data_IF_135799203271
#
_entry.id   IF_135799203271
#
_cell.length_a   1.000
_cell.length_b   1.000
_cell.length_c   1.000
_cell.angle_alpha   90.00
_cell.angle_beta   90.00
_cell.angle_gamma   90.00
#
_symmetry.space_group_name_H-M   'P 1'
#
loop_
_entity.id
_entity.type
_entity.pdbx_description
1 polymer ?
#
# COMPACT_ATOMS: atom_id res chain seq x y z
N UNK A 1 -24.29 -77.32 30.14
CA UNK A 1 -24.66 -77.17 29.15
C UNK A 1 -25.17 -75.98 28.52
N UNK A 2 -24.59 -75.89 27.37
CA UNK A 2 -26.14 -74.80 26.13
C UNK A 2 -25.65 -73.36 26.73
N UNK A 3 -24.59 -72.48 26.04
CA UNK A 3 -24.67 -71.89 24.49
C UNK A 3 -25.78 -70.51 24.51
N UNK A 4 -24.53 -69.34 24.01
CA UNK A 4 -25.27 -68.53 22.92
C UNK A 4 -26.54 -67.71 23.13
N UNK A 5 -26.07 -66.65 23.42
CA UNK A 5 -25.76 -65.81 21.45
C UNK A 5 -25.69 -64.14 22.30
N UNK A 6 -24.62 -63.29 21.90
CA UNK A 6 -24.17 -62.53 21.28
C UNK A 6 -25.37 -61.05 20.91
N UNK A 7 -24.77 -60.03 21.25
CA UNK A 7 -25.14 -59.08 20.36
C UNK A 7 -24.20 -57.55 21.01
N UNK A 8 -23.84 -56.99 19.82
CA UNK A 8 -23.17 -56.26 18.91
C UNK A 8 -22.85 -54.99 18.53
N UNK A 9 -21.42 -54.59 18.55
CA UNK A 9 -20.72 -53.01 17.74
C UNK A 9 -21.15 -52.18 18.51
N UNK A 10 -20.39 -50.92 18.42
CA UNK A 10 -19.47 -50.57 17.77
C UNK A 10 -18.31 -49.45 18.00
N UNK A 11 -17.20 -49.25 17.52
CA UNK A 11 -16.62 -48.15 17.62
C UNK A 11 -14.96 -48.13 18.50
N UNK A 12 -14.05 -48.77 17.64
CA UNK A 12 -13.14 -48.05 16.45
C UNK A 12 -12.32 -47.21 17.14
N UNK A 13 -11.03 -47.56 16.59
CA UNK A 13 -9.77 -46.78 16.35
C UNK A 13 -8.39 -46.44 17.79
N UNK A 14 -7.70 -46.88 17.92
CA UNK A 14 -6.33 -47.07 18.26
C UNK A 14 -5.96 -45.47 18.30
N UNK A 15 -5.32 -45.36 19.29
CA UNK A 15 -5.03 -43.91 19.81
C UNK A 15 -3.68 -43.42 18.56
N UNK A 16 -3.40 -42.13 19.05
CA UNK A 16 -2.12 -41.27 18.77
C UNK A 16 -2.36 -40.00 20.02
N UNK A 17 -1.02 -39.88 20.01
CA UNK A 17 -1.06 -39.07 21.48
C UNK A 17 -0.76 -37.25 20.90
N UNK A 18 -1.67 -37.03 21.71
CA UNK A 18 -2.38 -35.28 21.00
C UNK A 18 -1.91 -34.19 22.32
N UNK A 19 -1.41 -33.03 21.64
CA UNK A 19 -1.97 -31.87 22.66
C UNK A 19 -1.14 -32.23 24.46
N UNK A 20 -0.07 -32.04 24.45
CA UNK A 20 0.57 -31.05 25.39
C UNK A 20 -0.03 -29.65 25.24
N UNK A 21 -1.24 -29.12 25.94
CA UNK A 21 -1.50 -28.20 25.56
C UNK A 21 -0.54 -26.92 26.68
N UNK A 22 0.59 -27.11 25.29
CA UNK A 22 1.53 -25.33 25.56
C UNK A 22 0.83 -24.36 25.63
N UNK A 23 -0.01 -23.89 27.02
CA UNK A 23 -0.42 -22.70 27.49
C UNK A 23 0.91 -21.79 27.21
N UNK A 24 1.13 -21.32 26.14
CA UNK A 24 1.65 -19.97 25.91
C UNK A 24 0.87 -19.05 26.39
N UNK A 25 1.13 -18.30 27.83
CA UNK A 25 0.83 -17.49 28.83
C UNK A 25 1.41 -16.26 27.80
N UNK A 26 0.77 -15.42 26.82
CA UNK A 26 0.92 -14.49 26.30
C UNK A 26 0.65 -13.05 27.20
N UNK A 27 2.06 -13.37 27.71
CA UNK A 27 2.78 -12.68 28.97
C UNK A 27 3.25 -11.08 27.71
N UNK A 28 2.59 -10.64 27.54
CA UNK A 28 3.01 -8.99 26.98
C UNK A 28 1.70 -8.09 26.95
N UNK A 29 1.71 -7.69 27.74
CA UNK A 29 0.49 -6.30 27.92
C UNK A 29 1.53 -5.78 28.99
N UNK A 30 2.38 -4.66 28.14
CA UNK A 30 3.00 -3.85 29.78
C UNK A 30 1.68 -3.22 30.42
N UNK A 31 1.33 -3.99 31.66
CA UNK A 31 0.99 -2.85 32.72
C UNK A 31 1.55 -1.77 32.92
N UNK A 32 1.13 -0.75 32.71
CA UNK A 32 1.35 0.90 32.95
C UNK A 32 0.77 1.16 34.14
N UNK A 33 1.91 1.06 35.35
CA UNK A 33 1.45 1.13 36.08
C UNK A 33 1.98 3.05 36.85
N UNK A 34 1.28 3.74 36.00
CA UNK A 34 1.03 5.36 36.29
C UNK A 34 -0.51 5.52 36.17
N UNK A 35 -1.49 4.99 37.00
CA UNK A 35 -1.69 5.99 37.50
C UNK A 35 -1.86 7.25 37.58
N UNK A 36 -1.95 8.10 36.33
CA UNK A 36 -1.85 9.82 36.10
C UNK A 36 -2.96 10.17 36.41
N UNK A 37 -3.25 10.92 37.90
CA UNK A 37 -4.19 11.24 38.51
C UNK A 37 -4.03 12.94 37.92
N UNK A 38 -3.79 13.03 36.88
CA UNK A 38 -3.79 14.41 36.23
C UNK A 38 -4.72 13.54 34.78
N UNK A 39 -6.03 14.19 35.49
CA UNK A 39 -7.03 14.64 34.32
C UNK A 39 -6.53 15.36 33.12
N UNK A 40 -5.74 14.52 32.17
CA UNK A 40 -5.36 15.18 30.79
C UNK A 40 -6.84 16.05 30.43
N UNK A 41 -6.65 16.85 30.35
CA UNK A 41 -7.65 17.87 30.28
C UNK A 41 -8.39 17.19 28.34
N UNK A 42 -9.20 16.20 27.95
CA UNK A 42 -9.70 15.62 26.97
C UNK A 42 -10.12 16.85 25.85
N UNK A 43 -9.41 17.28 25.35
CA UNK A 43 -9.54 18.35 24.62
C UNK A 43 -10.30 17.80 23.21
N UNK A 44 -11.11 18.10 22.79
CA UNK A 44 -12.21 17.71 21.86
C UNK A 44 -11.65 17.74 20.52
N UNK A 45 -11.14 16.52 20.09
CA UNK A 45 -10.91 16.65 18.76
C UNK A 45 -11.56 17.02 17.40
N UNK A 46 -12.98 16.88 17.63
CA UNK A 46 -14.02 17.27 16.52
C UNK A 46 -14.31 19.09 15.81
N UNK A 47 -14.37 19.40 17.46
CA UNK A 47 -14.43 20.92 17.45
C UNK A 47 -13.15 21.54 16.52
N UNK A 48 -12.31 21.55 17.32
CA UNK A 48 -11.02 21.78 17.09
C UNK A 48 -10.59 21.33 15.20
N UNK A 49 -11.00 20.40 14.76
CA UNK A 49 -11.12 20.17 13.46
C UNK A 49 -11.93 21.13 12.38
N UNK A 50 -12.63 21.29 12.72
CA UNK A 50 -13.77 22.33 11.90
C UNK A 50 -13.56 23.55 12.03
N UNK A 51 -12.68 23.76 13.14
CA UNK A 51 -12.06 25.34 13.17
C UNK A 51 -11.05 25.78 12.64
N UNK A 52 -10.14 24.44 12.59
CA UNK A 52 -8.90 24.59 11.70
C UNK A 52 -9.57 25.02 10.01
N UNK A 53 -10.16 24.07 9.71
CA UNK A 53 -11.10 24.37 8.57
C UNK A 53 -11.04 25.48 7.83
N UNK A 54 -12.21 25.88 8.78
CA UNK A 54 -12.71 27.55 9.22
C UNK A 54 -11.63 28.45 9.05
N UNK A 55 -10.87 28.44 9.63
CA UNK A 55 -9.84 29.24 9.62
C UNK A 55 -8.52 28.99 8.48
N UNK A 56 -8.19 28.28 7.80
CA UNK A 56 -7.69 27.79 6.69
C UNK A 56 -8.15 28.54 5.52
N UNK A 57 -10.26 28.53 5.91
CA UNK A 57 -10.95 29.11 4.05
C UNK A 57 -10.37 30.55 4.71
N UNK A 58 -10.21 30.90 5.53
CA UNK A 58 -10.85 32.23 5.87
C UNK A 58 -9.49 32.85 6.23
N UNK A 59 -8.19 32.69 5.65
CA UNK A 59 -7.07 33.09 5.39
C UNK A 59 -6.66 33.17 4.06
N UNK A 60 -6.99 32.07 3.37
CA UNK A 60 -6.62 31.69 1.95
C UNK A 60 -7.53 32.71 0.88
N UNK A 61 -8.85 33.06 1.36
CA UNK A 61 -9.72 33.66 0.77
C UNK A 61 -9.22 35.26 0.35
N UNK A 62 -8.58 35.56 0.93
CA UNK A 62 -8.34 37.27 0.86
C UNK A 62 -9.49 37.96 1.61
N UNK A 63 -10.47 37.63 1.93
CA UNK A 63 -11.54 37.85 2.84
C UNK A 63 -11.22 38.63 3.87
N UNK A 64 -10.21 38.15 4.74
CA UNK A 64 -10.27 38.46 5.91
C UNK A 64 -9.22 40.40 6.13
N UNK A 65 -8.70 39.98 4.85
CA UNK A 65 -8.32 41.75 4.93
C UNK A 65 -8.95 42.23 4.49
N UNK A 66 -9.84 42.20 3.48
CA UNK A 66 -10.87 42.91 2.70
C UNK A 66 -11.93 43.81 3.98
N UNK A 67 -12.31 42.93 5.22
CA UNK A 67 -13.02 42.70 6.55
C UNK A 67 -12.24 43.53 7.56
N UNK A 68 -10.90 43.28 7.79
CA UNK A 68 -9.91 44.15 8.46
C UNK A 68 -10.32 45.69 7.96
N UNK A 69 -9.72 46.57 6.88
CA UNK A 69 -9.71 47.27 5.94
C UNK A 69 -11.15 47.92 6.39
N UNK A 70 -12.02 47.23 6.12
CA UNK A 70 -13.59 47.99 6.48
C UNK A 70 -13.89 48.74 7.98
N UNK A 71 -13.34 47.27 8.61
CA UNK A 71 -13.53 47.70 9.97
C UNK A 71 -12.85 49.26 10.41
N UNK A 72 -11.68 49.06 9.84
CA UNK A 72 -10.84 50.74 10.55
C UNK A 72 -11.18 51.86 9.20
N UNK A 73 -12.04 51.34 8.50
CA UNK A 73 -12.06 52.29 7.97
C UNK A 73 -13.39 53.13 7.98
N UNK A 74 -14.17 52.09 8.58
CA UNK A 74 -15.47 52.74 9.87
C UNK A 74 -15.22 53.38 10.74
N UNK A 75 -14.44 52.82 11.62
CA UNK A 75 -13.54 53.44 13.08
C UNK A 75 -13.26 54.54 12.62
N UNK A 76 -12.42 55.50 11.42
CA UNK A 76 -11.90 55.99 11.03
C UNK A 76 -12.61 57.13 10.81
N UNK A 77 -14.05 56.21 9.84
CA UNK A 77 -15.09 57.29 9.22
C UNK A 77 -16.12 57.88 10.65
N UNK A 78 -16.39 57.26 11.52
CA UNK A 78 -16.78 57.12 12.68
C UNK A 78 -16.12 58.32 13.90
N UNK A 79 -14.54 58.64 13.62
CA UNK A 79 -14.25 59.15 14.65
C UNK A 79 -13.59 60.31 14.10
N UNK A 80 -13.38 60.50 12.60
CA UNK A 80 -13.23 61.62 11.86
C UNK A 80 -14.71 62.90 12.05
N UNK A 81 -14.64 63.58 12.95
CA UNK A 81 -15.73 64.34 12.64
C UNK A 81 -15.79 65.45 12.07
N UNK A 82 -17.13 65.45 11.51
CA UNK A 82 -17.71 66.51 9.87
C UNK A 82 -18.22 67.52 10.49
N UNK A 83 -17.54 67.71 11.60
CA UNK A 83 -17.61 69.66 12.57
C UNK A 83 -17.31 69.67 13.60
N UNK A 84 -16.99 70.99 13.67
CA UNK A 84 -16.29 71.69 14.90
C UNK A 84 -16.31 71.83 16.44
N UNK A 85 -18.42 71.09 16.43
CA UNK A 85 -18.36 71.11 17.65
C UNK A 85 -18.89 69.53 18.37
N UNK A 86 -18.86 68.47 17.97
CA UNK A 86 -18.60 67.19 18.29
C UNK A 86 -17.80 66.69 19.12
N UNK A 87 -18.19 65.90 20.18
CA UNK A 87 -17.02 65.36 21.15
C UNK A 87 -16.45 63.91 20.39
N UNK A 88 -15.14 64.63 20.11
CA UNK A 88 -14.24 63.28 19.14
C UNK A 88 -13.90 62.26 20.40
N UNK A 89 -14.78 60.71 20.01
CA UNK A 89 -14.23 60.02 20.60
C UNK A 89 -13.21 59.30 21.21
N UNK A 90 -12.38 59.35 19.57
CA UNK A 90 -10.80 58.69 19.69
C UNK A 90 -10.18 59.90 18.52
N UNK A 91 -9.43 60.69 18.94
CA UNK A 91 -8.69 62.09 18.22
C UNK A 91 -7.61 61.32 17.62
N UNK A 92 -7.00 62.18 16.43
CA UNK A 92 -5.76 61.88 16.40
C UNK A 92 -5.03 62.06 17.18
N UNK A 93 -3.58 60.37 17.37
CA UNK A 93 -3.46 59.30 16.69
C UNK A 93 -4.40 57.90 16.87
N UNK A 94 -5.78 58.13 17.11
CA UNK A 94 -7.07 57.14 17.45
C UNK A 94 -6.56 56.18 18.57
N UNK A 95 -5.92 56.50 19.43
CA UNK A 95 -5.23 55.71 20.65
C UNK A 95 -6.32 54.46 21.05
N UNK A 96 -7.52 54.36 20.80
CA UNK A 96 -8.09 53.34 21.33
C UNK A 96 -8.28 52.12 20.08
N UNK A 97 -8.23 52.49 18.64
CA UNK A 97 -7.52 51.47 17.80
C UNK A 97 -6.29 51.05 17.92
N UNK A 98 -5.36 52.22 18.39
CA UNK A 98 -4.41 51.15 17.93
C UNK A 98 -4.46 50.01 19.45
N UNK A 99 -4.83 50.52 20.35
CA UNK A 99 -4.99 49.45 21.38
C UNK A 99 -5.37 48.00 21.20
N UNK A 100 -6.95 48.49 20.45
CA UNK A 100 -7.41 46.99 20.16
C UNK A 100 -6.74 46.48 19.18
N UNK A 101 -5.63 46.92 17.83
CA UNK A 101 -5.12 45.88 16.97
C UNK A 101 -3.66 45.68 17.99
N UNK A 102 -3.30 46.24 19.21
CA UNK A 102 -2.00 45.44 20.06
C UNK A 102 -2.82 44.86 20.42
N UNK A 103 -3.51 44.28 21.08
CA UNK A 103 -4.62 43.25 21.64
C UNK A 103 -5.00 42.27 20.58
N UNK A 104 -5.39 42.62 19.47
CA UNK A 104 -5.59 41.46 18.54
C UNK A 104 -4.47 40.57 18.43
N UNK A 105 -3.23 41.30 18.17
CA UNK A 105 -1.95 40.87 17.73
C UNK A 105 -1.59 39.81 18.94
N UNK A 106 -1.57 39.95 20.17
CA UNK A 106 -1.13 39.46 21.11
C UNK A 106 -2.02 37.68 21.53
N UNK A 107 -3.68 38.25 20.91
CA UNK A 107 -4.14 37.44 21.53
C UNK A 107 -4.06 36.06 20.52
N UNK A 108 -4.07 36.65 18.99
CA UNK A 108 -3.22 35.89 17.51
C UNK A 108 -2.51 34.67 17.87
N UNK A 109 -1.26 34.91 18.58
CA UNK A 109 -0.07 34.06 18.76
C UNK A 109 -1.06 33.33 19.65
N UNK A 110 -1.29 33.00 20.40
CA UNK A 110 -2.00 31.53 21.37
C UNK A 110 -2.89 30.99 20.85
N UNK A 111 -3.98 31.38 19.94
CA UNK A 111 -4.53 30.40 18.99
C UNK A 111 -4.36 30.15 17.69
N UNK A 112 -2.77 30.46 16.95
CA UNK A 112 -2.04 30.11 16.11
C UNK A 112 -1.21 28.57 16.66
N UNK A 113 -1.04 28.76 18.11
CA UNK A 113 0.33 27.90 18.59
C UNK A 113 -0.95 26.91 18.80
N UNK A 114 -1.80 26.87 19.14
CA UNK A 114 -3.12 25.56 19.22
C UNK A 114 -3.33 25.02 17.77
N UNK A 115 -3.29 25.88 17.01
CA UNK A 115 -3.81 25.40 15.62
C UNK A 115 -2.69 24.47 14.51
N UNK A 116 -1.22 24.97 15.62
CA UNK A 116 0.04 24.32 15.10
C UNK A 116 0.41 23.19 15.49
N UNK A 117 -0.18 23.02 16.77
CA UNK A 117 0.52 21.74 17.68
C UNK A 117 -0.25 20.36 17.39
N UNK A 118 -1.86 20.49 16.53
CA UNK A 118 -2.01 19.47 15.65
C UNK A 118 -1.96 18.61 14.61
N UNK A 119 -1.21 20.14 13.98
CA UNK A 119 -0.65 19.84 12.84
C UNK A 119 0.58 19.00 12.77
N UNK A 120 1.38 19.18 13.76
CA UNK A 120 2.45 18.67 13.92
C UNK A 120 2.21 16.68 14.36
N UNK A 121 1.03 16.85 15.18
CA UNK A 121 0.72 15.58 15.64
C UNK A 121 0.32 14.69 14.82
N UNK A 122 -0.37 15.30 13.31
CA UNK A 122 -0.82 14.26 12.84
C UNK A 122 0.09 13.98 11.87
N UNK A 123 1.19 15.39 11.10
CA UNK A 123 2.35 15.27 10.77
C UNK A 123 3.12 14.00 11.37
N UNK A 124 3.39 13.90 12.41
CA UNK A 124 4.27 12.64 13.25
C UNK A 124 3.38 11.63 13.04
N UNK A 125 1.96 10.97 12.73
CA UNK A 125 1.07 9.93 12.35
C UNK A 125 1.43 9.83 10.76
N UNK A 126 1.66 10.54 10.21
CA UNK A 126 2.13 10.26 8.68
C UNK A 126 3.30 10.44 8.62
N UNK A 127 4.06 10.42 8.94
CA UNK A 127 5.68 10.10 9.15
C UNK A 127 5.79 9.32 9.61
N UNK A 128 5.29 8.31 11.02
CA UNK A 128 5.44 7.48 11.34
C UNK A 128 4.83 6.10 10.42
N UNK A 129 3.70 6.53 9.63
CA UNK A 129 2.84 5.49 8.71
C UNK A 129 4.25 5.36 7.42
N UNK A 130 4.59 6.04 6.88
CA UNK A 130 5.60 6.55 5.39
C UNK A 130 7.18 5.80 6.35
N UNK A 131 7.17 5.84 6.81
CA UNK A 131 8.31 5.05 7.78
C UNK A 131 8.02 3.62 7.37
N UNK A 132 6.90 2.88 7.87
CA UNK A 132 6.42 1.79 8.37
C UNK A 132 6.21 1.05 6.30
N UNK A 133 5.67 1.99 5.64
CA UNK A 133 5.33 1.47 4.48
C UNK A 133 6.57 1.82 3.53
N UNK A 134 7.49 2.65 3.89
CA UNK A 134 8.75 2.39 2.95
C UNK A 134 9.66 1.07 3.74
N UNK A 135 9.55 0.57 4.79
CA UNK A 135 10.43 -0.42 5.28
C UNK A 135 9.44 -1.76 4.60
N UNK A 136 8.00 -1.77 4.78
CA UNK A 136 7.39 -2.85 4.04
C UNK A 136 7.98 -2.42 2.28
N UNK A 137 7.65 -1.51 1.97
CA UNK A 137 8.33 -1.87 0.11
C UNK A 137 9.69 -2.41 0.11
N UNK A 138 10.75 -1.82 1.07
CA UNK A 138 12.33 -2.37 0.97
C UNK A 138 12.00 -3.68 1.37
N UNK A 139 11.83 -4.12 2.03
CA UNK A 139 11.43 -5.89 2.39
C UNK A 139 10.61 -6.73 1.02
N UNK A 140 9.63 -6.00 0.36
CA UNK A 140 8.92 -6.31 -0.63
C UNK A 140 9.95 -6.52 -1.90
N UNK A 141 11.04 -5.46 -2.11
CA UNK A 141 11.58 -5.08 -3.33
C UNK A 141 12.67 -6.50 -2.93
N UNK A 142 13.40 -6.36 -1.85
CA UNK A 142 14.32 -7.84 -1.31
C UNK A 142 13.60 -9.27 -1.51
N UNK A 143 12.64 -9.20 -1.66
CA UNK A 143 11.86 -10.23 -1.82
C UNK A 143 11.56 -10.53 -3.05
N UNK A 144 11.03 -9.64 -4.05
CA UNK A 144 11.17 -9.81 -5.39
C UNK A 144 12.00 -10.32 -6.02
N UNK A 145 13.54 -9.47 -5.60
CA UNK A 145 14.47 -9.21 -6.44
C UNK A 145 15.47 -10.55 -5.94
N UNK A 146 15.14 -11.57 -4.59
CA UNK A 146 15.40 -12.63 -4.89
C UNK A 146 14.67 -13.99 -5.07
N UNK A 147 13.56 -13.38 -5.41
CA UNK A 147 12.31 -14.61 -6.63
C UNK A 147 12.67 -14.57 -7.68
N UNK A 148 13.41 -13.13 -8.63
CA UNK A 148 13.79 -12.96 -10.11
C UNK A 148 15.11 -14.06 -10.02
N UNK A 149 15.75 -13.48 -8.91
CA UNK A 149 17.02 -14.45 -8.92
C UNK A 149 16.74 -15.58 -9.08
N UNK A 150 16.33 -16.19 -8.22
CA UNK A 150 15.39 -17.65 -8.08
C UNK A 150 15.14 -18.51 -9.56
N UNK A 151 14.02 -17.54 -10.26
CA UNK A 151 13.57 -17.57 -11.34
C UNK A 151 14.85 -17.88 -12.32
N UNK A 152 15.25 -17.11 -12.35
CA UNK A 152 16.66 -16.80 -13.13
C UNK A 152 17.57 -18.04 -13.29
N UNK A 153 17.98 -18.41 -11.90
CA UNK A 153 18.61 -20.02 -12.00
C UNK A 153 17.74 -20.87 -12.76
N UNK A 154 16.62 -20.80 -12.01
CA UNK A 154 15.96 -22.27 -12.73
C UNK A 154 15.94 -22.21 -14.11
N UNK A 155 15.21 -20.96 -14.75
CA UNK A 155 15.59 -20.73 -16.07
C UNK A 155 16.90 -21.14 -16.77
N UNK A 156 17.76 -20.80 -16.23
CA UNK A 156 19.19 -20.88 -16.93
C UNK A 156 19.48 -22.31 -16.73
N UNK A 157 19.17 -23.21 -15.96
CA UNK A 157 19.55 -24.43 -15.25
C UNK A 157 18.54 -25.17 -16.74
N UNK A 158 17.59 -24.92 -17.20
CA UNK A 158 16.13 -25.52 -17.49
C UNK A 158 15.88 -25.00 -19.24
N UNK A 159 16.42 -24.05 -19.51
CA UNK A 159 16.31 -23.83 -21.01
C UNK A 159 16.93 -22.29 -21.07
N UNK A 160 18.11 -22.93 -22.17
CA UNK A 160 18.74 -21.90 -23.76
C UNK A 160 19.32 -22.43 -24.30
N UNK A 161 20.45 -23.04 -24.11
CA UNK A 161 21.28 -23.50 -25.02
C UNK A 161 21.62 -25.06 -25.07
N UNK A 162 21.64 -25.69 -24.46
CA UNK A 162 21.46 -27.33 -25.04
C UNK A 162 20.35 -27.79 -25.30
N UNK A 163 19.05 -27.48 -24.36
CA UNK A 163 17.66 -27.77 -24.83
C UNK A 163 17.49 -27.48 -26.01
N UNK A 164 17.50 -26.37 -26.13
CA UNK A 164 17.16 -25.39 -27.40
C UNK A 164 17.72 -26.10 -28.81
N UNK A 165 19.05 -26.15 -28.51
CA UNK A 165 20.12 -27.07 -29.92
C UNK A 165 19.41 -28.00 -30.23
N UNK A 166 19.15 -29.23 -29.31
CA UNK A 166 18.92 -30.09 -29.34
C UNK A 166 17.78 -30.42 -29.87
N UNK A 167 16.43 -29.60 -29.73
CA UNK A 167 15.59 -29.51 -30.20
C UNK A 167 15.57 -29.37 -31.76
N UNK A 168 16.22 -27.83 -31.78
CA UNK A 168 16.85 -27.39 -33.26
C UNK A 168 17.50 -29.19 -33.95
N UNK A 169 18.05 -29.18 -33.43
CA UNK A 169 18.63 -30.10 -34.12
C UNK A 169 18.12 -31.63 -34.32
N UNK A 170 17.51 -32.08 -33.48
CA UNK A 170 16.08 -32.78 -33.36
C UNK A 170 15.30 -32.79 -34.82
N UNK A 171 14.33 -31.54 -34.61
CA UNK A 171 13.52 -30.83 -35.49
C UNK A 171 14.30 -30.91 -36.84
N UNK A 172 15.57 -30.61 -37.22
CA UNK A 172 16.35 -30.34 -38.66
C UNK A 172 16.41 -32.24 -39.39
N UNK A 173 16.77 -33.08 -38.17
CA UNK A 173 16.91 -34.34 -38.56
C UNK A 173 15.70 -34.55 -39.17
N UNK A 174 14.67 -34.71 -38.16
CA UNK A 174 13.28 -35.33 -39.15
C UNK A 174 12.88 -34.47 -39.80
N UNK A 175 13.11 -33.05 -40.51
CA UNK A 175 12.78 -32.56 -41.92
C UNK A 175 13.99 -33.12 -42.88
N UNK A 176 15.24 -33.29 -42.15
CA UNK A 176 16.23 -34.37 -43.11
C UNK A 176 16.24 -35.32 -43.68
N UNK A 177 14.98 -36.17 -42.88
CA UNK A 177 14.61 -37.77 -43.27
C UNK A 177 13.56 -37.66 -44.32
N UNK A 178 12.71 -36.61 -44.15
CA UNK A 178 11.99 -36.73 -45.26
C UNK A 178 11.86 -35.73 -46.67
N UNK A 179 13.31 -35.38 -46.44
CA UNK A 179 14.21 -34.80 -47.55
C UNK A 179 14.75 -35.94 -48.13
N UNK A 180 15.88 -36.77 -47.60
CA UNK A 180 16.51 -37.84 -48.45
C UNK A 180 15.85 -38.41 -49.01
N UNK A 181 16.16 -38.55 -50.69
CA UNK A 181 15.63 -38.98 -51.84
C UNK A 181 15.90 -40.66 -51.70
N UNK A 182 17.11 -41.05 -51.00
CA UNK A 182 17.33 -42.46 -50.81
C UNK A 182 16.52 -43.35 -50.33
N UNK A 183 15.34 -43.40 -49.66
CA UNK A 183 14.35 -43.95 -48.81
C UNK A 183 14.42 -45.14 -49.59
N UNK A 184 13.79 -46.34 -48.50
CA UNK A 184 13.99 -47.61 -49.47
C UNK A 184 12.82 -47.80 -50.55
N UNK A 185 12.25 -47.19 -50.79
CA UNK A 185 10.62 -47.14 -51.86
C UNK A 185 11.43 -47.67 -53.29
N UNK A 186 12.65 -47.45 -53.29
CA UNK A 186 13.07 -47.64 -54.48
C UNK A 186 13.76 -49.49 -55.10
N UNK A 187 13.84 -49.68 -53.87
CA UNK A 187 14.02 -51.19 -53.83
C UNK A 187 13.20 -52.21 -53.93
N UNK A 188 11.63 -51.70 -54.27
CA UNK A 188 10.68 -52.33 -54.38
C UNK A 188 10.38 -51.87 -55.52
N UNK A 189 10.38 -51.46 -56.55
CA UNK A 189 10.05 -50.97 -57.57
C UNK A 189 11.25 -51.37 -58.62
N UNK A 190 12.44 -51.38 -58.37
CA UNK A 190 13.50 -52.45 -59.13
C UNK A 190 13.85 -54.03 -58.78
N UNK A 191 12.67 -54.95 -57.76
CA UNK A 191 12.41 -55.84 -57.52
C UNK A 191 11.21 -56.24 -58.83
N UNK A 192 10.67 -55.59 -58.69
CA UNK A 192 9.45 -55.58 -59.41
C UNK A 192 9.82 -55.87 -61.17
N UNK A 193 10.69 -54.68 -61.41
CA UNK A 193 11.56 -54.73 -62.82
C UNK A 193 12.04 -56.43 -63.42
N UNK A 194 13.30 -56.96 -62.58
CA UNK A 194 13.42 -57.76 -62.71
C UNK A 194 12.80 -59.18 -62.93
N UNK A 195 11.67 -59.40 -62.30
CA UNK A 195 10.69 -60.43 -62.18
C UNK A 195 9.88 -60.44 -63.51
N UNK A 196 9.74 -59.44 -64.28
CA UNK A 196 9.69 -59.31 -65.36
C UNK A 196 10.25 -59.81 -66.75
N UNK A 197 11.45 -59.87 -66.53
CA UNK A 197 12.14 -60.61 -67.37
C UNK A 197 12.76 -62.06 -67.53
N UNK A 198 12.16 -62.56 -66.48
CA UNK A 198 12.29 -64.38 -66.48
C UNK A 198 11.14 -64.62 -66.98
N UNK A 199 9.61 -63.92 -67.33
CA UNK A 199 8.86 -64.63 -68.12
C UNK A 199 8.57 -64.46 -69.68
N UNK A 200 9.96 -65.19 -70.66
CA UNK A 200 9.19 -65.87 -71.60
C UNK A 200 9.63 -67.30 -71.83
N UNK A 201 8.40 -67.53 -71.71
CA UNK A 201 8.24 -69.38 -72.38
C UNK A 201 8.64 -69.54 -73.76
N UNK A 202 9.72 -70.48 -73.79
CA UNK A 202 9.89 -71.06 -75.25
C UNK A 202 8.34 -71.58 -76.16
N UNK A 203 8.67 -71.91 -77.59
CA UNK A 203 9.62 -72.88 -78.07
C UNK A 203 9.93 -72.17 -79.26
#
# INVERSE_FOLDING_TARGET
>A
MSSTTCYRRAGARRGSPVAREDRRVRLDSPVDPRRSFVRRPAYDPDIFGQLSERIARFIGTGRFLVYMTVVVLVWIIWNVPVGPDRAQFDEYPFIFLTLALSLQASYAAPLILLAQNRQEARDRVNMDQDRDANARAHADMQFLAREVAGLRIALGEVATRDYLRSELRSLLGDLQELQDPDSPLDDIQSRSAGEARDAEPGP
#
